data_IF_771365572013
#
_entry.id   IF_771365572013
#
_cell.length_a   1.000
_cell.length_b   1.000
_cell.length_c   1.000
_cell.angle_alpha   90.00
_cell.angle_beta   90.00
_cell.angle_gamma   90.00
#
_symmetry.space_group_name_H-M   'P 1'
#
loop_
_entity.id
_entity.type
_entity.pdbx_description
1 polymer ?
#
# COMPACT_ATOMS: atom_id res chain seq x y z
N UNK A 1 -11.76 -27.28 36.67
CA UNK A 1 -11.70 -28.13 35.35
C UNK A 1 -10.92 -28.02 34.26
N UNK A 2 -10.37 -29.10 33.26
CA UNK A 2 -9.43 -29.17 32.55
C UNK A 2 -9.95 -28.51 31.22
N UNK A 3 -9.56 -27.79 30.42
CA UNK A 3 -9.51 -27.21 29.39
C UNK A 3 -9.07 -27.74 28.28
N UNK A 4 -10.08 -27.81 27.43
CA UNK A 4 -9.66 -28.99 26.33
C UNK A 4 -9.13 -28.25 25.01
N UNK A 5 -8.41 -28.21 23.99
CA UNK A 5 -7.49 -27.57 22.91
C UNK A 5 -9.14 -26.89 22.30
N UNK A 6 -10.35 -27.04 22.52
CA UNK A 6 -10.90 -26.16 21.55
C UNK A 6 -11.76 -25.41 22.41
N UNK A 7 -11.47 -25.27 23.64
CA UNK A 7 -11.92 -24.70 24.58
C UNK A 7 -11.50 -23.23 24.66
N UNK A 8 -10.30 -23.49 24.48
CA UNK A 8 -8.88 -22.31 24.40
C UNK A 8 -9.51 -21.76 23.01
N UNK A 9 -9.03 -22.27 21.62
CA UNK A 9 -8.84 -21.99 21.02
C UNK A 9 -10.06 -21.09 20.28
N UNK A 10 -11.53 -21.52 20.97
CA UNK A 10 -12.17 -20.97 20.35
C UNK A 10 -12.56 -19.38 20.83
N UNK A 11 -12.14 -19.51 21.99
CA UNK A 11 -12.17 -17.80 22.22
C UNK A 11 -11.04 -17.02 21.98
N UNK A 12 -10.17 -17.32 21.39
CA UNK A 12 -9.39 -17.04 20.70
C UNK A 12 -8.69 -16.39 19.43
N UNK A 13 -9.54 -17.22 18.28
CA UNK A 13 -8.97 -17.56 17.26
C UNK A 13 -10.31 -17.26 16.29
N UNK A 14 -11.33 -17.30 17.05
CA UNK A 14 -12.23 -17.13 16.14
C UNK A 14 -12.42 -15.44 15.99
N UNK A 15 -11.35 -14.72 15.11
CA UNK A 15 -11.69 -13.38 14.57
C UNK A 15 -12.80 -13.12 13.69
N UNK A 16 -13.96 -12.50 13.85
CA UNK A 16 -14.77 -12.00 12.99
C UNK A 16 -14.12 -11.02 11.68
N UNK A 17 -13.97 -11.76 10.40
CA UNK A 17 -13.21 -10.50 9.52
C UNK A 17 -14.20 -9.65 9.18
N UNK A 18 -13.49 -8.07 9.02
CA UNK A 18 -13.97 -6.85 9.15
C UNK A 18 -13.41 -6.48 7.56
N UNK A 19 -14.33 -5.41 7.21
CA UNK A 19 -14.35 -5.18 5.72
C UNK A 19 -13.81 -3.75 5.63
N UNK A 20 -13.07 -3.67 5.00
CA UNK A 20 -11.91 -2.21 4.87
C UNK A 20 -12.35 -2.00 3.60
N UNK A 21 -12.68 -0.67 3.36
CA UNK A 21 -12.47 0.13 1.71
C UNK A 21 -11.53 1.10 1.54
N UNK A 22 -10.67 0.57 0.39
CA UNK A 22 -9.83 1.90 0.13
C UNK A 22 -9.93 2.21 -1.11
N UNK A 23 -9.07 3.34 -1.24
CA UNK A 23 -9.35 3.75 -2.80
C UNK A 23 -8.22 3.98 -3.48
N UNK A 24 -7.83 2.97 -4.40
CA UNK A 24 -6.61 2.41 -4.87
C UNK A 24 -6.18 3.51 -6.14
N UNK A 25 -5.41 4.26 -6.12
CA UNK A 25 -4.87 5.22 -6.81
C UNK A 25 -4.14 4.38 -8.31
N UNK A 26 -4.61 4.19 -9.48
CA UNK A 26 -4.44 3.78 -10.70
C UNK A 26 -3.80 4.93 -11.88
N UNK A 27 -3.19 4.70 -12.85
CA UNK A 27 -3.17 5.45 -13.92
C UNK A 27 -4.48 5.06 -15.14
N UNK A 28 -5.08 6.42 -15.29
CA UNK A 28 -6.10 6.46 -16.01
C UNK A 28 -5.35 6.00 -17.57
N UNK A 29 -5.87 5.05 -18.13
CA UNK A 29 -5.24 4.05 -19.37
C UNK A 29 -4.99 5.60 -20.26
N UNK A 30 -4.47 5.74 -20.91
CA UNK A 30 -3.31 6.49 -22.15
C UNK A 30 -3.39 7.98 -21.79
N UNK A 31 -2.97 7.91 -20.49
CA UNK A 31 -2.68 9.38 -19.48
C UNK A 31 -2.02 9.35 -18.49
N UNK A 32 -2.05 10.95 -18.34
CA UNK A 32 -0.53 10.87 -16.94
C UNK A 32 -1.51 11.61 -15.77
N UNK A 33 -2.60 10.81 -15.57
CA UNK A 33 -3.58 11.52 -14.21
C UNK A 33 -4.43 9.84 -13.86
N UNK A 34 -4.09 10.22 -12.46
CA UNK A 34 -4.54 9.31 -11.11
C UNK A 34 -6.21 9.02 -11.52
N UNK A 35 -6.55 7.65 -11.79
CA UNK A 35 -8.22 7.35 -11.59
C UNK A 35 -7.95 6.67 -10.06
N UNK A 36 -9.29 6.36 -9.74
CA UNK A 36 -9.66 5.60 -8.25
C UNK A 36 -10.23 5.02 -8.65
N UNK A 37 -9.81 3.38 -7.72
CA UNK A 37 -10.64 2.06 -7.94
C UNK A 37 -10.86 1.86 -6.22
N UNK A 38 -12.33 1.67 -5.99
CA UNK A 38 -12.47 1.77 -4.85
C UNK A 38 -12.69 -0.20 -4.59
N UNK A 39 -11.62 -0.59 -3.42
CA UNK A 39 -11.26 -2.24 -3.39
C UNK A 39 -11.69 -2.06 -1.74
N UNK A 40 -12.52 -3.35 -1.43
CA UNK A 40 -12.84 -3.72 -0.24
C UNK A 40 -12.41 -4.82 0.14
N UNK A 41 -11.66 -5.05 1.43
CA UNK A 41 -10.71 -5.80 1.26
C UNK A 41 -11.44 -6.87 2.25
N UNK A 42 -11.33 -7.81 3.11
CA UNK A 42 -11.99 -8.83 4.04
C UNK A 42 -11.01 -8.96 5.12
N UNK A 43 -10.54 -9.13 6.19
CA UNK A 43 -9.73 -8.57 6.51
C UNK A 43 -9.80 -9.02 8.36
N UNK A 44 -8.99 -10.14 8.98
CA UNK A 44 -8.97 -10.38 10.26
C UNK A 44 -8.07 -9.41 11.50
N UNK A 45 -7.99 -9.13 12.46
CA UNK A 45 -7.72 -8.63 13.31
C UNK A 45 -5.80 -8.43 13.17
N UNK A 46 -4.93 -9.67 12.69
CA UNK A 46 -3.83 -9.66 12.72
C UNK A 46 -3.72 -9.24 10.80
N UNK A 47 -4.18 -9.45 10.04
CA UNK A 47 -4.45 -8.81 8.79
C UNK A 47 -3.70 -7.36 8.87
N UNK A 48 -2.99 -6.68 8.03
CA UNK A 48 -3.00 -4.87 7.80
C UNK A 48 -3.42 -4.83 6.79
N UNK A 49 -4.80 -3.24 6.80
CA UNK A 49 -4.99 -3.13 5.97
C UNK A 49 -3.87 -2.12 4.40
N UNK A 50 -3.00 -1.77 5.65
CA UNK A 50 -2.34 -0.70 4.41
C UNK A 50 -1.71 -2.20 3.72
N UNK A 51 -0.78 -2.84 4.51
CA UNK A 51 -0.16 -4.30 3.75
C UNK A 51 -1.32 -4.50 2.26
N UNK A 52 -2.45 -4.42 2.69
CA UNK A 52 -3.27 -5.04 1.40
C UNK A 52 -3.16 -4.21 0.44
N UNK A 53 -3.18 -2.70 1.08
CA UNK A 53 -3.30 -1.79 0.06
C UNK A 53 -2.25 -2.09 -0.82
N UNK A 54 -0.94 -1.71 -0.32
CA UNK A 54 0.02 -1.91 -1.19
C UNK A 54 -0.13 -3.40 -2.16
N UNK A 55 -0.16 -4.31 -1.04
CA UNK A 55 -0.10 -5.14 -2.65
C UNK A 55 -1.08 -5.31 -3.82
N UNK A 56 -2.19 -4.39 -3.06
CA UNK A 56 -3.41 -4.75 -4.44
C UNK A 56 -2.64 -3.65 -5.75
N UNK A 57 -1.82 -2.15 -5.16
CA UNK A 57 -1.65 -1.67 -6.23
C UNK A 57 -0.34 -1.92 -6.77
N UNK A 58 0.27 -3.63 -5.94
CA UNK A 58 1.41 -3.85 -6.88
C UNK A 58 0.90 -5.19 -7.89
N UNK A 59 -0.35 -5.97 -7.42
CA UNK A 59 -0.89 -6.57 -8.65
C UNK A 59 -1.77 -5.84 -9.38
N UNK A 60 -2.42 -4.74 -9.61
CA UNK A 60 -2.71 -3.82 -10.16
C UNK A 60 -4.45 -4.00 -10.50
N UNK A 61 -5.17 -3.05 -11.12
CA UNK A 61 -6.42 -2.33 -11.10
C UNK A 61 -7.30 -4.04 -12.02
N UNK A 62 -8.70 -4.10 -11.02
CA UNK A 62 -9.66 -4.43 -11.63
C UNK A 62 -10.40 -4.36 -13.16
N UNK A 63 -10.43 -2.65 -12.94
CA UNK A 63 -11.40 -1.68 -13.73
C UNK A 63 -10.21 -1.67 -15.30
N UNK A 64 -10.78 -2.06 -16.39
CA UNK A 64 -10.22 -2.19 -17.71
C UNK A 64 -9.61 -0.67 -17.99
N UNK A 65 -10.24 0.36 -17.33
CA UNK A 65 -9.91 1.89 -18.03
C UNK A 65 -8.34 2.46 -16.92
N UNK A 66 -8.26 1.53 -16.13
CA UNK A 66 -7.08 1.90 -14.94
C UNK A 66 -5.88 0.87 -15.56
N UNK A 67 -4.41 1.36 -15.33
CA UNK A 67 -3.45 0.91 -15.44
C UNK A 67 -2.62 0.72 -14.34
N UNK A 68 -1.58 -0.16 -14.22
CA UNK A 68 -1.11 -0.63 -12.94
C UNK A 68 0.43 0.37 -13.30
N UNK A 69 0.68 1.48 -11.64
CA UNK A 69 1.83 2.27 -11.95
C UNK A 69 2.87 1.57 -11.26
N UNK A 70 2.93 1.16 -10.74
CA UNK A 70 4.24 0.61 -9.82
C UNK A 70 5.08 -0.73 -10.97
N UNK A 71 6.47 -0.46 -10.94
CA UNK A 71 7.23 -1.60 -11.56
C UNK A 71 7.25 -2.85 -11.33
N UNK A 72 7.08 -3.38 -11.95
CA UNK A 72 7.11 -4.90 -11.97
C UNK A 72 8.42 -5.64 -10.71
N UNK A 73 7.69 -7.14 -10.58
CA UNK A 73 8.99 -7.39 -9.65
C UNK A 73 8.90 -7.03 -7.88
N UNK A 74 8.68 -6.00 -7.74
CA UNK A 74 8.59 -5.00 -6.59
C UNK A 74 7.96 -6.25 -5.41
N UNK A 75 8.43 -6.14 -4.47
CA UNK A 75 7.05 -6.62 -3.64
C UNK A 75 6.94 -5.65 -2.39
N UNK A 76 5.69 -5.85 -1.47
CA UNK A 76 5.75 -5.14 -0.38
C UNK A 76 6.24 -5.51 0.47
N UNK A 77 7.40 -5.10 1.60
CA UNK A 77 7.70 -6.10 2.31
C UNK A 77 7.68 -5.99 3.85
N UNK A 78 6.94 -4.52 3.87
CA UNK A 78 6.05 -4.13 5.15
C UNK A 78 5.21 -2.64 4.86
N UNK A 79 3.77 -2.72 6.05
CA UNK A 79 3.21 -1.23 6.27
C UNK A 79 2.71 -1.06 7.41
N UNK A 80 3.71 -0.72 8.49
CA UNK A 80 3.44 -0.87 9.46
C UNK A 80 3.05 0.89 9.52
N UNK A 81 1.58 0.86 10.54
CA UNK A 81 1.27 2.25 10.62
C UNK A 81 1.46 2.88 12.69
N UNK A 82 2.24 3.79 12.60
CA UNK A 82 2.65 4.23 13.74
C UNK A 82 1.84 5.91 14.18
N UNK A 83 0.81 6.06 15.09
CA UNK A 83 0.93 7.46 15.23
C UNK A 83 1.00 8.61 14.14
N UNK A 84 0.02 7.70 13.19
CA UNK A 84 -0.42 8.31 11.59
C UNK A 84 -0.06 8.12 10.86
N UNK A 85 1.88 7.15 10.43
CA UNK A 85 2.47 7.63 9.85
C UNK A 85 2.39 6.18 8.98
N UNK A 86 2.29 6.01 8.07
CA UNK A 86 2.59 4.54 7.71
C UNK A 86 4.07 4.67 6.81
N UNK A 87 4.56 3.43 7.54
CA UNK A 87 6.29 3.44 6.93
C UNK A 87 5.78 1.77 6.14
N UNK A 88 5.88 2.29 4.56
CA UNK A 88 5.84 1.58 3.51
C UNK A 88 7.25 1.06 2.94
N UNK A 89 7.59 0.30 3.27
CA UNK A 89 8.77 -0.52 2.56
C UNK A 89 8.41 -1.58 1.73
N UNK A 90 9.44 -1.16 0.54
CA UNK A 90 9.61 -2.21 -0.45
C UNK A 90 10.54 -2.81 -1.05
N UNK A 91 10.88 -3.63 -1.56
CA UNK A 91 11.80 -4.42 -2.65
C UNK A 91 12.96 -3.61 -3.17
N UNK A 92 13.99 -3.83 -3.51
CA UNK A 92 15.05 -2.98 -4.51
C UNK A 92 14.38 -2.60 -5.85
N UNK A 93 13.67 -3.48 -6.09
CA UNK A 93 13.23 -3.57 -7.59
C UNK A 93 12.22 -2.16 -8.07
N UNK A 94 11.60 -1.42 -6.70
CA UNK A 94 10.97 -0.48 -7.16
C UNK A 94 12.23 0.90 -7.34
N UNK A 95 13.26 0.92 -7.24
CA UNK A 95 14.26 1.88 -7.55
C UNK A 95 15.19 1.08 -8.66
N UNK A 96 15.25 0.12 -9.14
CA UNK A 96 15.86 -0.55 -10.20
C UNK A 96 15.46 -0.45 -11.62
N UNK A 97 14.54 0.18 -11.62
CA UNK A 97 13.85 0.54 -13.22
C UNK A 97 12.70 2.13 -12.73
N UNK A 98 13.64 3.09 -12.46
CA UNK A 98 12.82 4.53 -11.74
C UNK A 98 12.31 4.73 -13.68
N UNK A 99 11.05 5.17 -14.07
CA UNK A 99 10.88 6.24 -15.26
C UNK A 99 11.56 6.80 -15.57
N UNK A 100 12.09 7.37 -16.74
CA UNK A 100 12.44 8.21 -17.32
C UNK A 100 11.74 9.88 -17.06
N UNK A 101 10.58 9.35 -17.49
CA UNK A 101 9.60 11.00 -16.81
C UNK A 101 9.06 11.29 -15.55
N UNK A 102 9.52 12.85 -15.35
CA UNK A 102 9.02 12.98 -13.96
C UNK A 102 7.51 12.97 -14.02
N UNK A 103 6.76 13.09 -14.85
CA UNK A 103 5.62 12.90 -14.53
C UNK A 103 5.06 11.36 -13.97
N UNK A 104 5.75 10.98 -14.71
CA UNK A 104 6.03 9.18 -14.38
C UNK A 104 6.06 8.75 -13.05
N UNK A 105 7.26 9.56 -12.44
CA UNK A 105 7.81 9.36 -11.19
C UNK A 105 7.17 9.71 -10.26
N UNK A 106 6.24 11.01 -10.39
CA UNK A 106 5.21 11.57 -9.40
C UNK A 106 3.75 10.85 -9.50
N UNK A 107 3.20 10.17 -10.82
CA UNK A 107 2.32 9.04 -10.63
C UNK A 107 2.81 8.07 -9.57
N UNK A 108 3.86 7.47 -9.71
CA UNK A 108 4.09 6.56 -8.38
C UNK A 108 4.35 6.72 -7.44
N UNK A 109 4.47 7.85 -7.02
CA UNK A 109 4.85 8.36 -5.62
C UNK A 109 3.62 9.18 -4.71
N UNK A 110 2.43 9.39 -5.81
CA UNK A 110 1.63 9.73 -5.26
C UNK A 110 0.34 8.67 -5.60
N UNK A 111 0.74 7.53 -6.28
CA UNK A 111 -0.82 6.03 -6.07
C UNK A 111 0.18 5.75 -4.71
N UNK A 112 1.11 5.56 -4.71
CA UNK A 112 1.52 4.92 -3.20
C UNK A 112 0.87 5.33 -1.93
N UNK A 113 1.50 7.23 -1.97
CA UNK A 113 0.36 7.84 -0.86
C UNK A 113 -0.74 8.11 -0.43
N UNK A 114 -1.43 8.20 -1.85
CA UNK A 114 -2.76 8.55 -1.86
C UNK A 114 -3.36 7.24 -1.85
N UNK A 115 -3.53 6.37 -2.24
CA UNK A 115 -3.68 5.10 -1.91
C UNK A 115 -3.83 4.79 -0.26
N UNK A 116 -2.82 5.06 0.09
CA UNK A 116 -2.03 4.73 1.80
C UNK A 116 -3.25 5.54 2.70
N UNK A 117 -3.22 7.07 2.45
CA UNK A 117 -3.61 7.92 3.21
C UNK A 117 -5.60 7.83 3.06
N UNK A 118 -5.64 7.06 1.71
CA UNK A 118 -7.45 6.98 1.92
C UNK A 118 -7.50 5.94 3.25
N UNK A 119 -7.23 5.18 4.20
CA UNK A 119 -7.39 4.58 4.93
C UNK A 119 -7.69 5.83 6.28
N UNK A 120 -8.75 5.54 7.04
CA UNK A 120 -8.72 6.79 7.81
C UNK A 120 -8.05 7.32 8.75
N UNK A 121 -6.30 6.35 9.20
CA UNK A 121 -5.71 6.54 10.34
C UNK A 121 -4.37 6.84 9.76
N UNK A 122 -4.24 6.93 8.36
CA UNK A 122 -3.14 7.00 7.67
C UNK A 122 -3.00 8.62 7.56
N UNK A 123 -2.27 9.32 7.92
CA UNK A 123 -2.44 10.98 7.64
C UNK A 123 -1.11 11.05 6.74
N UNK A 124 0.15 10.55 6.48
CA UNK A 124 1.04 10.69 6.02
C UNK A 124 1.82 9.14 5.78
N UNK A 125 2.41 9.14 4.62
CA UNK A 125 3.44 8.06 4.59
C UNK A 125 4.88 8.26 4.29
N UNK A 126 5.60 7.41 4.85
CA UNK A 126 7.28 7.36 4.81
C UNK A 126 7.56 5.97 3.73
N UNK A 127 8.09 6.37 2.77
CA UNK A 127 8.62 5.47 1.91
C UNK A 127 9.37 4.61 1.84
N UNK A 128 10.04 3.53 1.64
CA UNK A 128 11.43 3.09 2.36
C UNK A 128 11.68 2.07 1.41
N UNK A 129 12.65 1.94 1.02
CA UNK A 129 13.40 0.55 -0.12
C UNK A 129 14.53 0.07 1.03
N UNK A 130 13.73 -1.38 1.35
CA UNK A 130 14.85 -2.63 2.15
C UNK A 130 15.24 -1.44 3.16
N UNK A 131 14.15 -0.98 4.13
CA UNK A 131 14.81 -0.71 5.10
C UNK A 131 15.04 0.45 5.05
N UNK A 132 15.20 1.16 4.35
CA UNK A 132 16.26 2.76 4.68
C UNK A 132 15.24 3.45 3.68
N UNK A 133 15.16 4.64 4.20
CA UNK A 133 13.98 6.03 4.07
C UNK A 133 14.71 6.22 2.66
N UNK A 134 13.65 6.00 1.83
CA UNK A 134 13.91 7.04 0.14
C UNK A 134 13.50 8.79 0.43
N UNK A 135 14.63 8.94 -0.28
CA UNK A 135 14.65 10.58 -0.24
C UNK A 135 14.32 11.32 -1.75
N UNK A 136 14.50 10.39 -2.16
CA UNK A 136 14.03 11.05 -3.89
C UNK A 136 13.30 9.61 -4.95
N UNK A 137 12.69 9.92 -5.61
CA UNK A 137 12.31 8.72 -6.74
C UNK A 137 12.57 9.43 -7.85
N UNK A 138 13.83 9.61 -8.48
CA UNK A 138 14.14 9.79 -9.54
C UNK A 138 14.21 11.24 -9.34
N UNK A 139 13.99 12.44 -9.91
CA UNK A 139 14.07 13.41 -10.12
C UNK A 139 13.22 14.26 -8.77
N UNK A 140 11.59 13.16 -8.17
CA UNK A 140 10.95 14.05 -7.06
C UNK A 140 11.66 13.61 -6.24
N UNK A 141 11.75 14.93 -5.28
CA UNK A 141 12.03 14.73 -3.78
C UNK A 141 10.86 14.14 -2.89
N UNK A 142 11.37 13.63 -2.18
CA UNK A 142 10.55 13.03 -0.75
C UNK A 142 10.61 13.46 0.36
N UNK A 143 9.78 14.12 1.39
CA UNK A 143 10.04 14.85 2.48
C UNK A 143 9.92 13.16 3.29
N UNK A 144 10.58 13.36 4.51
CA UNK A 144 10.60 11.99 5.53
C UNK A 144 9.07 11.53 5.56
N UNK A 145 8.37 12.24 5.57
CA UNK A 145 6.86 11.58 5.80
C UNK A 145 6.19 12.59 4.88
N UNK A 146 4.97 11.62 3.88
CA UNK A 146 4.07 12.27 2.65
C UNK A 146 2.54 12.12 3.05
N UNK A 147 2.20 13.16 2.44
CA UNK A 147 0.95 12.95 2.92
C UNK A 147 -0.16 12.58 1.80
#
# INVERSE_FOLDING_TARGET
>A
RILRREDVVFSGVEEEPVEVTAMLCFRRSGTNELGVELRTFRLTESESAALAVLEALLAGPSDAGLERLLPGGVEAWSARVDDGVCYADFSGALTEHIPESAQEQELIVRSIVESLCSLSYVQTVQIQVEGEVLRSYGTVELLPEQE
#
